data_IF_023495734160
#
_entry.id   IF_023495734160
#
_cell.length_a   1.000
_cell.length_b   1.000
_cell.length_c   1.000
_cell.angle_alpha   90.00
_cell.angle_beta   90.00
_cell.angle_gamma   90.00
#
_symmetry.space_group_name_H-M   'P 1'
#
loop_
_entity.id
_entity.type
_entity.pdbx_description
1 polymer ?
#
# COMPACT_ATOMS: atom_id res chain seq x y z
N UNK A 1 29.66 21.99 32.89
CA UNK A 1 29.70 20.97 33.70
C UNK A 1 28.04 20.72 33.31
N UNK A 2 27.42 21.65 33.27
CA UNK A 2 25.50 21.39 33.53
C UNK A 2 25.11 21.00 31.82
N UNK A 3 25.96 21.95 31.17
CA UNK A 3 25.15 21.69 30.05
C UNK A 3 25.46 20.87 28.83
N UNK A 4 26.35 20.06 29.72
CA UNK A 4 26.53 18.12 28.66
C UNK A 4 25.30 17.96 29.23
N UNK A 5 24.84 17.45 29.95
CA UNK A 5 23.67 16.87 30.41
C UNK A 5 22.36 17.21 29.64
N UNK A 6 22.49 18.78 29.38
CA UNK A 6 21.13 18.81 28.58
C UNK A 6 21.04 18.69 27.34
N UNK A 7 22.44 18.50 26.86
CA UNK A 7 22.33 18.46 25.48
C UNK A 7 22.19 16.67 25.01
N UNK A 8 22.55 15.90 25.69
CA UNK A 8 22.21 14.36 25.93
C UNK A 8 20.77 14.23 25.63
N UNK A 9 19.73 14.91 26.62
CA UNK A 9 18.67 14.79 26.90
C UNK A 9 18.11 14.80 25.49
N UNK A 10 18.42 15.81 24.62
CA UNK A 10 17.84 16.96 23.19
C UNK A 10 18.13 15.62 22.64
N UNK A 11 19.26 14.91 22.29
CA UNK A 11 19.57 13.89 21.26
C UNK A 11 18.79 12.36 21.39
N UNK A 12 18.48 12.34 23.30
CA UNK A 12 17.64 11.11 23.14
C UNK A 12 16.33 10.90 22.46
N UNK A 13 16.06 12.44 22.77
CA UNK A 13 14.51 12.69 22.40
C UNK A 13 14.21 13.15 20.54
N UNK A 14 14.99 13.65 20.44
CA UNK A 14 14.92 13.51 18.82
C UNK A 14 15.18 11.83 18.15
N UNK A 15 15.91 11.48 18.43
CA UNK A 15 16.53 9.84 18.29
C UNK A 15 15.17 9.09 17.91
N UNK A 16 14.46 9.30 19.46
CA UNK A 16 13.05 8.19 20.06
C UNK A 16 12.01 8.13 18.56
N UNK A 17 11.42 9.68 18.01
CA UNK A 17 10.26 10.51 17.33
C UNK A 17 10.83 9.57 15.97
N UNK A 18 12.13 9.86 14.81
CA UNK A 18 12.58 9.50 14.04
C UNK A 18 12.53 8.36 13.35
N UNK A 19 12.24 7.18 14.47
CA UNK A 19 12.16 5.87 14.12
C UNK A 19 11.03 5.30 14.02
N UNK A 20 9.94 5.83 13.83
CA UNK A 20 8.65 4.85 14.15
C UNK A 20 7.73 5.15 12.67
N UNK A 21 8.38 4.58 11.44
CA UNK A 21 7.52 4.28 10.59
C UNK A 21 7.01 2.94 10.64
N UNK A 22 5.60 2.86 10.72
CA UNK A 22 5.55 1.07 10.57
C UNK A 22 5.93 0.08 9.58
N UNK A 23 6.22 -0.89 9.94
CA UNK A 23 7.27 -1.73 8.99
C UNK A 23 6.54 -2.04 7.72
N UNK A 24 6.98 -2.14 6.66
CA UNK A 24 6.01 -2.20 5.16
C UNK A 24 6.19 -3.99 5.22
N UNK A 25 4.94 -4.33 4.88
CA UNK A 25 4.67 -5.91 5.28
C UNK A 25 4.82 -6.43 3.90
N UNK A 26 4.42 -7.60 3.66
CA UNK A 26 4.22 -8.15 2.28
C UNK A 26 3.22 -8.53 2.08
N UNK A 27 2.54 -8.39 0.70
CA UNK A 27 1.12 -8.65 0.56
C UNK A 27 0.70 -9.69 0.14
N UNK A 28 -0.28 -10.08 0.77
CA UNK A 28 -0.90 -11.94 1.16
C UNK A 28 -1.79 -12.21 -0.14
N UNK A 29 -1.28 -12.25 -0.86
CA UNK A 29 -1.59 -12.60 -2.42
C UNK A 29 -1.64 -14.37 -2.87
N UNK A 30 -2.52 -14.85 -2.86
CA UNK A 30 -2.82 -16.03 -3.53
C UNK A 30 -2.21 -16.54 -4.34
N UNK A 31 -2.61 -18.00 -5.47
CA UNK A 31 -2.09 -18.09 -6.70
C UNK A 31 -2.30 -17.46 -7.82
N UNK A 32 -3.64 -16.81 -7.39
CA UNK A 32 -4.62 -16.18 -8.87
C UNK A 32 -4.35 -14.49 -8.37
N UNK A 33 -2.88 -14.09 -7.50
CA UNK A 33 -2.87 -12.96 -7.42
C UNK A 33 -3.76 -12.19 -7.09
N UNK A 34 -4.62 -12.54 -5.72
CA UNK A 34 -5.77 -12.07 -4.75
C UNK A 34 -5.06 -12.16 -3.52
N UNK A 35 -5.79 -11.18 -2.21
CA UNK A 35 -5.93 -12.06 -1.08
C UNK A 35 -7.57 -12.69 -1.43
N UNK A 36 -6.79 -14.21 -0.17
CA UNK A 36 -7.17 -15.04 -0.14
C UNK A 36 -8.96 -14.61 0.91
N UNK A 37 -8.59 -13.64 1.86
CA UNK A 37 -9.65 -13.14 2.08
C UNK A 37 -9.53 -11.50 2.76
N UNK A 38 -10.95 -10.89 3.15
CA UNK A 38 -10.25 -9.82 3.45
C UNK A 38 -9.44 -9.27 4.25
N UNK A 39 -8.77 -8.56 4.30
CA UNK A 39 -7.43 -7.70 4.63
C UNK A 39 -8.13 -6.60 5.57
N UNK A 40 -7.36 -6.29 6.83
CA UNK A 40 -7.76 -5.07 7.94
C UNK A 40 -6.79 -4.71 8.08
N UNK A 41 -6.72 -3.47 7.51
CA UNK A 41 -5.57 -2.42 7.46
C UNK A 41 -5.46 -1.26 8.97
N UNK A 42 -4.56 -1.25 9.35
CA UNK A 42 -4.53 -0.12 9.86
C UNK A 42 -3.78 1.13 9.38
N UNK A 43 -4.02 2.49 10.02
CA UNK A 43 -3.80 3.84 9.58
C UNK A 43 -2.05 3.70 8.77
N UNK A 44 -1.89 4.23 8.01
CA UNK A 44 -0.66 4.56 7.08
C UNK A 44 0.29 2.98 6.96
N UNK A 45 -0.74 1.90 7.44
CA UNK A 45 0.43 0.61 7.12
C UNK A 45 0.68 0.72 5.64
N UNK A 46 1.69 0.16 4.80
CA UNK A 46 2.53 -0.07 3.81
C UNK A 46 2.54 -1.50 3.53
N UNK A 47 2.36 -1.91 2.31
CA UNK A 47 2.23 -3.71 1.80
C UNK A 47 3.72 -3.09 0.71
N UNK A 48 3.77 -4.01 0.37
CA UNK A 48 4.85 -4.25 -1.04
C UNK A 48 3.98 -5.73 -1.58
N UNK A 49 3.99 -5.76 -3.16
CA UNK A 49 4.19 -6.75 -3.80
C UNK A 49 5.10 -6.87 -4.86
N UNK A 50 5.48 -8.15 -5.72
CA UNK A 50 6.15 -8.23 -7.08
C UNK A 50 5.52 -8.06 -8.24
N UNK A 51 5.57 -7.55 -9.02
CA UNK A 51 5.17 -7.79 -10.26
C UNK A 51 6.16 -8.62 -11.15
N UNK A 52 5.58 -9.90 -11.24
CA UNK A 52 6.80 -10.60 -12.34
C UNK A 52 6.09 -10.66 -13.61
N UNK A 53 5.20 -10.66 -14.03
CA UNK A 53 4.43 -11.02 -15.13
C UNK A 53 4.28 -9.64 -15.88
N UNK A 54 4.84 -8.40 -15.81
CA UNK A 54 5.02 -7.16 -16.63
C UNK A 54 3.06 -6.79 -16.48
N UNK A 55 2.08 -6.46 -18.01
CA UNK A 55 1.20 -6.16 -17.66
C UNK A 55 0.06 -6.95 -16.74
N UNK A 56 -0.30 -6.11 -15.85
CA UNK A 56 -1.44 -6.33 -14.68
C UNK A 56 -2.15 -5.74 -14.06
N UNK A 57 -2.75 -5.41 -14.03
CA UNK A 57 -3.59 -4.47 -13.32
C UNK A 57 -4.06 -5.03 -11.34
N UNK A 58 -4.15 -3.93 -10.82
CA UNK A 58 -4.54 -3.76 -9.21
C UNK A 58 -5.49 -3.43 -9.30
N UNK A 59 -6.44 -3.95 -8.67
CA UNK A 59 -8.03 -3.90 -8.14
C UNK A 59 -8.25 -4.06 -6.91
N UNK A 60 -8.77 -3.03 -6.58
CA UNK A 60 -9.25 -2.87 -5.02
C UNK A 60 -10.55 -2.56 -4.78
N UNK A 61 -11.28 -2.75 -4.09
CA UNK A 61 -12.59 -3.53 -3.17
C UNK A 61 -12.66 -2.83 -1.91
N UNK A 62 -13.29 -1.71 -1.50
CA UNK A 62 -14.16 -1.30 -2.18
C UNK A 62 -13.34 0.06 -2.78
N UNK A 63 -13.84 1.21 -2.97
CA UNK A 63 -13.08 2.14 -4.17
C UNK A 63 -12.57 3.39 -2.91
N UNK A 64 -10.94 3.23 -3.65
CA UNK A 64 -11.06 4.50 -2.33
C UNK A 64 -10.02 4.94 -3.32
N UNK A 65 -9.92 6.54 -2.94
CA UNK A 65 -9.44 7.21 -3.49
C UNK A 65 -8.01 8.17 -3.18
N UNK A 66 -7.71 7.26 -2.39
CA UNK A 66 -6.57 8.28 -0.74
C UNK A 66 -5.73 7.02 -0.76
N UNK A 67 -5.72 5.70 -1.58
CA UNK A 67 -4.52 5.08 -1.47
C UNK A 67 -3.46 5.05 -1.93
N UNK A 68 -1.88 4.85 -1.98
CA UNK A 68 -0.79 5.77 -2.59
C UNK A 68 0.01 4.48 -3.10
N UNK A 69 0.07 4.18 -4.49
CA UNK A 69 0.67 3.62 -4.79
C UNK A 69 1.62 3.50 -5.79
N UNK A 70 3.41 3.17 -4.90
CA UNK A 70 4.50 3.43 -5.85
C UNK A 70 4.89 2.54 -6.84
N UNK A 71 5.10 2.49 -7.61
CA UNK A 71 6.19 1.35 -8.92
C UNK A 71 7.67 1.22 -8.11
N UNK A 72 8.43 0.50 -8.97
CA UNK A 72 9.86 0.55 -9.02
C UNK A 72 10.64 1.27 -9.08
N UNK A 73 9.99 2.48 -9.86
CA UNK A 73 10.27 3.81 -9.93
C UNK A 73 10.85 4.36 -8.68
N UNK A 74 9.82 4.63 -7.44
CA UNK A 74 9.17 5.13 -6.45
C UNK A 74 8.22 6.03 -6.42
N UNK A 75 7.51 6.12 -8.46
CA UNK A 75 6.76 7.26 -8.40
C UNK A 75 5.65 7.06 -8.07
N UNK A 76 4.50 7.69 -7.53
CA UNK A 76 2.89 7.11 -7.52
C UNK A 76 2.40 7.05 -8.52
N UNK A 77 1.47 6.06 -8.39
CA UNK A 77 0.50 5.63 -9.79
C UNK A 77 -0.58 5.90 -9.26
N UNK A 78 -1.30 6.56 -9.95
CA UNK A 78 -2.81 7.26 -9.84
C UNK A 78 -3.72 6.18 -9.56
N UNK A 79 -4.83 6.16 -8.85
CA UNK A 79 -5.77 5.02 -8.95
C UNK A 79 -6.97 5.89 -10.12
N UNK A 80 -7.56 4.78 -10.93
CA UNK A 80 -8.84 5.34 -11.37
C UNK A 80 -9.73 4.73 -10.60
N UNK A 81 -10.89 4.82 -10.78
CA UNK A 81 -12.60 4.06 -10.62
C UNK A 81 -13.60 3.60 -11.55
N UNK A 82 -13.83 2.43 -11.12
CA UNK A 82 -14.57 1.53 -12.16
C UNK A 82 -15.78 1.39 -11.40
N UNK A 83 -16.98 0.98 -11.93
CA UNK A 83 -18.19 0.44 -11.52
C UNK A 83 -18.22 -1.16 -12.00
N UNK A 84 -18.77 -1.79 -11.47
CA UNK A 84 -19.14 -3.14 -11.63
C UNK A 84 -20.43 -3.16 -12.30
N UNK A 85 -20.78 -3.39 -13.68
CA UNK A 85 -21.88 -3.23 -14.44
C UNK A 85 -23.20 -4.06 -13.46
N UNK A 86 -22.84 -5.27 -12.99
CA UNK A 86 -23.72 -6.54 -12.15
C UNK A 86 -23.97 -6.04 -11.13
N UNK A 87 -23.14 -5.30 -10.24
CA UNK A 87 -23.34 -5.17 -8.72
C UNK A 87 -23.98 -3.50 -8.52
N UNK A 88 -23.03 -3.02 -9.68
CA UNK A 88 -23.01 -1.54 -9.13
C UNK A 88 -21.71 -1.17 -8.31
N UNK A 89 -20.98 -1.84 -7.89
CA UNK A 89 -20.36 -1.42 -6.82
C UNK A 89 -19.03 -1.25 -7.30
N UNK A 90 -18.79 0.01 -7.17
CA UNK A 90 -17.30 0.55 -7.43
C UNK A 90 -15.69 -0.54 -6.71
N UNK A 91 -14.90 0.10 -7.39
CA UNK A 91 -13.71 -0.58 -7.21
C UNK A 91 -12.64 0.70 -8.11
N UNK A 92 -11.14 0.63 -7.61
CA UNK A 92 -10.02 1.47 -7.70
C UNK A 92 -9.00 0.21 -8.42
N UNK A 93 -8.76 0.97 -9.49
CA UNK A 93 -7.61 0.30 -10.27
C UNK A 93 -6.81 1.28 -10.94
N UNK A 94 -5.98 0.43 -11.02
CA UNK A 94 -4.17 1.12 -12.08
C UNK A 94 -3.72 -0.42 -12.55
N UNK A 95 -3.32 0.01 -13.61
CA UNK A 95 -2.46 -1.06 -15.12
C UNK A 95 -0.79 -0.33 -14.26
N UNK A 96 -0.48 -1.52 -14.41
CA UNK A 96 0.82 -1.79 -14.12
C UNK A 96 1.34 -2.56 -15.23
N UNK A 97 2.41 -1.59 -15.54
CA UNK A 97 2.95 -2.50 -17.60
C UNK A 97 4.27 -2.78 -16.87
N UNK A 98 5.07 -2.65 -15.54
CA UNK A 98 6.60 -2.70 -15.33
C UNK A 98 6.62 -3.54 -14.44
N UNK A 99 7.43 -4.56 -14.78
CA UNK A 99 7.34 -5.78 -13.65
C UNK A 99 8.60 -4.95 -12.65
N UNK A 100 8.49 -5.63 -11.73
CA UNK A 100 9.34 -5.14 -10.32
C UNK A 100 8.42 -4.98 -8.94
N UNK A 101 9.10 -3.94 -8.16
CA UNK A 101 8.56 -4.13 -6.40
C UNK A 101 7.80 -2.92 -6.49
N UNK A 102 6.42 -3.06 -5.98
CA UNK A 102 5.58 -2.14 -6.30
C UNK A 102 5.23 -1.82 -4.56
N UNK A 103 4.71 -0.85 -4.13
CA UNK A 103 4.27 -0.73 -2.43
C UNK A 103 2.61 -0.11 -2.57
N UNK A 104 2.17 -0.19 -1.56
CA UNK A 104 0.16 0.32 -1.94
C UNK A 104 0.24 0.61 0.05
N UNK A 105 -0.45 2.05 0.45
CA UNK A 105 -0.13 2.22 1.45
C UNK A 105 -1.29 3.10 1.77
N UNK A 106 -2.00 2.36 3.15
CA UNK A 106 -3.41 2.56 3.01
C UNK A 106 -3.71 3.94 4.17
N UNK A 107 -3.77 5.34 4.00
CA UNK A 107 -3.92 6.22 5.15
C UNK A 107 -4.78 5.98 6.03
N UNK A 108 -6.10 5.24 5.59
CA UNK A 108 -6.67 4.92 6.34
C UNK A 108 -7.63 3.51 7.04
N UNK A 109 -7.20 3.35 8.36
CA UNK A 109 -7.77 1.92 8.78
C UNK A 109 -8.84 1.56 8.71
N UNK A 110 -9.18 0.48 8.07
CA UNK A 110 -10.29 -0.01 7.10
C UNK A 110 -10.53 -1.53 6.94
N UNK A 111 -11.50 -2.06 5.66
CA UNK A 111 -10.90 -3.13 5.26
C UNK A 111 -11.43 -3.14 3.71
N UNK A 112 -10.29 -4.08 3.59
CA UNK A 112 -10.04 -4.11 2.11
C UNK A 112 -11.18 -5.21 2.11
N UNK A 113 -11.86 -5.24 0.78
CA UNK A 113 -12.54 -6.57 0.71
C UNK A 113 -12.04 -7.42 -0.42
N UNK A 114 -11.42 -6.87 -1.45
CA UNK A 114 -10.75 -7.24 -2.18
C UNK A 114 -9.81 -6.34 -2.78
N UNK A 115 -8.80 -7.63 -3.05
CA UNK A 115 -7.41 -6.58 -3.81
C UNK A 115 -6.92 -7.92 -4.85
N UNK A 116 -6.75 -7.55 -6.00
CA UNK A 116 -5.94 -8.48 -6.88
C UNK A 116 -5.07 -7.88 -7.94
N UNK A 117 -3.56 -8.56 -7.73
CA UNK A 117 -2.62 -7.81 -8.56
C UNK A 117 -2.73 -8.99 -9.88
N UNK A 118 -3.34 -9.07 -11.39
CA UNK A 118 -3.39 -10.07 -11.99
C UNK A 118 -3.62 -9.03 -13.51
N UNK A 119 -3.63 -10.46 -14.51
CA UNK A 119 -3.84 -9.98 -15.40
C UNK A 119 -5.31 -9.54 -15.61
N UNK A 120 -5.47 -8.63 -16.85
CA UNK A 120 -6.98 -7.99 -17.15
C UNK A 120 -7.73 -9.20 -17.84
N UNK A 121 -8.58 -9.34 -17.07
CA UNK A 121 -9.35 -10.60 -17.61
C UNK A 121 -10.49 -10.54 -18.57
#
# INVERSE_FOLDING_TARGET
>A
MKHIASILLLALGMTAQATYAAPTKDLPLDDTGCIAQPLTVKRGETYRFRNTAGNVVLTVRPVSSDIVVKGPDGKRIALEKGTDIENGDGFSFADLDRKGRYSIMFPRAGKVEQLCVNAAG
#
